data_IF_236173476369
#
_entry.id   IF_236173476369
#
_cell.length_a   1.000
_cell.length_b   1.000
_cell.length_c   1.000
_cell.angle_alpha   90.00
_cell.angle_beta   90.00
_cell.angle_gamma   90.00
#
_symmetry.space_group_name_H-M   'P 1'
#
loop_
_entity.id
_entity.type
_entity.pdbx_description
1 polymer ?
#
# COMPACT_ATOMS: atom_id res chain seq x y z
N UNK A 1 -22.40 4.58 37.69
CA UNK A 1 -21.54 5.89 37.90
C UNK A 1 -20.02 5.23 37.43
N UNK A 2 -19.57 4.35 37.30
CA UNK A 2 -17.99 4.37 36.58
C UNK A 2 -17.94 4.56 34.75
N UNK A 3 -19.03 4.25 34.21
CA UNK A 3 -18.78 4.76 32.83
C UNK A 3 -19.13 5.97 32.36
N UNK A 4 -19.24 7.27 33.29
CA UNK A 4 -19.36 8.62 33.85
C UNK A 4 -18.55 9.21 33.65
N UNK A 5 -17.17 8.45 34.31
CA UNK A 5 -16.39 9.25 34.88
C UNK A 5 -15.10 9.25 33.73
N UNK A 6 -14.97 7.45 33.07
CA UNK A 6 -14.19 7.34 32.25
C UNK A 6 -14.20 8.10 30.99
N UNK A 7 -15.55 8.81 30.83
CA UNK A 7 -15.65 9.27 29.20
C UNK A 7 -14.43 10.47 29.61
N UNK A 8 -13.60 10.63 30.34
CA UNK A 8 -13.11 12.17 30.27
C UNK A 8 -11.51 11.92 29.41
N UNK A 9 -11.46 10.32 29.15
CA UNK A 9 -10.18 9.89 28.40
C UNK A 9 -11.12 9.81 26.97
N UNK A 10 -11.82 10.23 26.88
CA UNK A 10 -12.57 10.54 25.00
C UNK A 10 -12.57 11.94 25.00
N UNK A 11 -13.26 12.74 25.72
CA UNK A 11 -13.74 13.79 25.78
C UNK A 11 -12.77 14.84 26.39
N UNK A 12 -11.35 14.36 26.01
CA UNK A 12 -10.02 15.39 26.41
C UNK A 12 -9.45 16.10 24.99
N UNK A 13 -8.77 17.25 24.97
CA UNK A 13 -8.49 17.74 23.88
C UNK A 13 -7.12 16.66 23.36
N UNK A 14 -6.44 16.01 23.80
CA UNK A 14 -5.38 15.12 23.30
C UNK A 14 -5.88 14.15 22.26
N UNK A 15 -6.91 13.92 23.69
CA UNK A 15 -7.87 11.99 22.22
C UNK A 15 -8.39 12.75 21.24
N UNK A 16 -9.38 13.76 21.26
CA UNK A 16 -9.62 14.75 20.08
C UNK A 16 -8.46 15.44 19.23
N UNK A 17 -7.86 15.75 19.53
CA UNK A 17 -7.00 16.19 18.82
C UNK A 17 -6.44 15.27 17.88
N UNK A 18 -5.88 14.14 18.51
CA UNK A 18 -5.09 13.09 17.85
C UNK A 18 -6.44 12.58 17.07
N UNK A 19 -7.48 12.15 17.19
CA UNK A 19 -8.22 11.30 16.36
C UNK A 19 -8.84 12.28 15.29
N UNK A 20 -8.67 13.49 15.25
CA UNK A 20 -8.84 14.84 14.23
C UNK A 20 -7.59 14.53 13.29
N UNK A 21 -6.64 14.34 13.84
CA UNK A 21 -5.42 14.43 13.40
C UNK A 21 -5.62 12.78 12.24
N UNK A 22 -6.10 12.08 13.05
CA UNK A 22 -6.23 10.39 12.76
C UNK A 22 -6.66 10.26 11.29
N UNK A 23 -8.11 11.05 11.48
CA UNK A 23 -9.05 11.27 10.54
C UNK A 23 -8.47 12.21 9.39
N UNK A 24 -8.04 13.37 9.76
CA UNK A 24 -7.66 14.21 8.52
C UNK A 24 -6.55 13.70 7.97
N UNK A 25 -5.48 13.12 8.46
CA UNK A 25 -4.63 12.85 7.80
C UNK A 25 -4.70 11.98 6.84
N UNK A 26 -5.46 10.43 6.95
CA UNK A 26 -5.83 9.09 6.55
C UNK A 26 -6.84 9.66 5.26
N UNK A 27 -7.94 10.20 5.17
CA UNK A 27 -9.01 10.79 4.21
C UNK A 27 -8.33 12.49 3.63
N UNK A 28 -7.70 12.60 3.95
CA UNK A 28 -7.10 14.34 3.05
C UNK A 28 -5.99 14.15 3.15
N UNK A 29 -4.87 14.07 3.79
CA UNK A 29 -3.51 14.53 4.26
C UNK A 29 -2.82 13.19 2.60
N UNK A 30 -3.23 12.26 2.96
CA UNK A 30 -2.44 10.92 2.04
C UNK A 30 -3.32 10.97 0.79
N UNK A 31 -3.95 11.42 0.37
CA UNK A 31 -4.61 11.82 -1.13
C UNK A 31 -3.79 13.15 -1.89
N UNK A 32 -3.82 14.13 -0.54
CA UNK A 32 -3.36 15.75 -1.28
C UNK A 32 -1.64 15.73 -1.68
N UNK A 33 -0.69 14.55 -0.15
CA UNK A 33 0.39 15.08 -0.35
C UNK A 33 1.44 13.61 -0.54
N UNK A 34 0.72 12.59 -0.57
CA UNK A 34 1.25 11.26 -0.77
C UNK A 34 2.35 10.66 0.07
N UNK A 35 3.19 11.26 0.95
CA UNK A 35 4.33 11.23 1.57
C UNK A 35 4.74 10.17 2.47
N UNK A 36 6.05 9.64 2.84
CA UNK A 36 6.27 8.78 3.78
C UNK A 36 5.88 9.80 5.11
N UNK A 37 5.24 11.50 5.30
CA UNK A 37 5.90 12.42 6.58
C UNK A 37 4.27 11.58 6.97
N UNK A 38 3.43 12.10 6.16
CA UNK A 38 1.40 11.73 6.43
C UNK A 38 1.57 9.92 7.14
N UNK A 39 1.95 9.26 6.13
CA UNK A 39 1.85 8.02 6.86
C UNK A 39 2.28 7.68 8.40
N UNK A 40 3.52 7.83 9.16
CA UNK A 40 4.11 8.60 10.02
C UNK A 40 3.25 9.11 10.94
N UNK A 41 2.50 10.61 10.65
CA UNK A 41 1.84 10.58 11.57
C UNK A 41 0.49 10.26 12.14
N UNK A 42 0.09 9.80 11.10
CA UNK A 42 -1.28 8.41 11.54
C UNK A 42 -0.84 7.13 12.47
N UNK A 43 0.20 7.09 12.65
CA UNK A 43 1.16 6.18 13.50
C UNK A 43 1.53 6.56 14.77
N UNK A 44 2.10 7.94 14.89
CA UNK A 44 2.06 9.03 16.32
C UNK A 44 0.63 9.39 16.79
N UNK A 45 -0.47 9.76 16.07
CA UNK A 45 -1.81 9.39 16.99
C UNK A 45 -2.46 8.26 17.20
N UNK A 46 -2.43 7.57 16.31
CA UNK A 46 -2.80 5.76 16.91
C UNK A 46 -2.46 5.63 17.90
N UNK A 47 -1.21 5.31 18.01
CA UNK A 47 -0.42 5.04 19.49
C UNK A 47 -0.62 5.91 20.65
N UNK A 48 -0.93 7.24 20.26
CA UNK A 48 -1.07 8.20 21.51
C UNK A 48 -2.68 8.09 21.98
N UNK A 49 -3.55 7.93 21.03
CA UNK A 49 -4.69 7.53 21.14
C UNK A 49 -5.56 6.62 21.65
N UNK A 50 -4.55 5.21 20.75
CA UNK A 50 -5.20 3.64 21.51
C UNK A 50 -5.15 3.07 23.18
N UNK A 51 -4.32 3.82 23.71
CA UNK A 51 -4.27 3.53 25.24
C UNK A 51 -5.26 4.39 26.15
N UNK A 52 -5.87 5.40 25.43
CA UNK A 52 -6.68 6.47 26.14
C UNK A 52 -7.96 5.70 26.01
N UNK A 53 -8.51 5.01 24.70
CA UNK A 53 -9.58 4.73 24.15
C UNK A 53 -9.51 3.14 24.83
N UNK A 54 -8.64 2.15 25.27
CA UNK A 54 -8.80 1.36 25.51
C UNK A 54 -8.62 1.40 27.15
N UNK A 55 -8.31 2.57 28.20
CA UNK A 55 -9.00 2.94 29.05
C UNK A 55 -10.10 3.44 29.19
N UNK A 56 -11.01 3.84 28.80
CA UNK A 56 -12.33 3.85 28.33
C UNK A 56 -13.07 2.86 28.75
N UNK A 57 -12.80 1.84 27.65
CA UNK A 57 -13.18 0.20 27.22
C UNK A 57 -12.99 -0.53 28.90
N UNK A 58 -11.99 -0.65 29.18
CA UNK A 58 -11.62 -1.60 30.64
C UNK A 58 -10.98 -1.13 31.26
N UNK A 59 -10.97 0.34 31.73
CA UNK A 59 -10.28 0.82 33.01
C UNK A 59 -9.19 -0.02 33.62
N UNK A 60 -8.29 -0.91 32.54
CA UNK A 60 -7.48 -1.16 33.22
C UNK A 60 -6.25 -0.16 34.16
N UNK A 61 -5.26 -0.52 34.32
CA UNK A 61 -4.07 -0.41 34.77
C UNK A 61 -3.00 0.68 33.53
N UNK A 62 -2.72 2.03 33.71
CA UNK A 62 -2.06 2.78 32.76
C UNK A 62 -0.92 1.98 32.37
N UNK A 63 -0.03 1.35 33.08
CA UNK A 63 1.15 0.42 32.79
C UNK A 63 0.55 -1.11 32.19
N UNK A 64 -0.49 -1.74 32.07
CA UNK A 64 -0.98 -2.79 31.42
C UNK A 64 -1.68 -1.81 30.02
N UNK A 65 -1.90 -0.69 30.12
CA UNK A 65 -2.65 -0.37 28.67
C UNK A 65 -1.43 -0.11 27.57
N UNK A 66 -0.54 0.87 27.90
CA UNK A 66 0.69 1.11 27.71
C UNK A 66 1.99 -0.32 27.50
N UNK A 67 1.63 -1.15 28.02
CA UNK A 67 2.56 -2.69 28.27
C UNK A 67 1.99 -3.44 26.58
N UNK A 68 0.25 -2.97 26.71
CA UNK A 68 -0.57 -4.03 25.81
C UNK A 68 -0.29 -2.77 24.12
N UNK A 69 -0.30 -1.70 24.21
CA UNK A 69 -0.53 -0.59 23.20
C UNK A 69 1.15 -1.15 22.48
N UNK A 70 2.11 -1.30 23.17
CA UNK A 70 3.61 -0.77 22.44
C UNK A 70 3.73 -2.66 21.59
N UNK A 71 3.11 -3.92 22.92
CA UNK A 71 3.56 -5.70 22.09
C UNK A 71 2.35 -5.33 21.07
N UNK A 72 0.75 -5.00 20.73
CA UNK A 72 0.03 -5.06 20.18
C UNK A 72 0.61 -4.06 18.50
N UNK A 73 1.21 -2.99 18.82
CA UNK A 73 1.63 -2.66 17.58
C UNK A 73 2.43 -2.78 17.20
N UNK A 74 3.45 -3.21 17.83
CA UNK A 74 4.68 -3.63 17.14
C UNK A 74 4.28 -5.13 16.84
N UNK A 75 3.71 -6.30 17.08
CA UNK A 75 3.01 -7.21 16.48
C UNK A 75 2.81 -6.74 14.95
N UNK A 76 1.45 -5.71 15.12
CA UNK A 76 0.82 -5.57 13.74
C UNK A 76 1.76 -4.81 13.37
N UNK A 77 2.81 -4.07 13.19
CA UNK A 77 3.90 -3.93 12.20
C UNK A 77 5.17 -4.88 12.18
N UNK A 78 4.94 -5.95 12.52
CA UNK A 78 5.75 -6.91 11.89
C UNK A 78 5.80 -8.13 11.17
N UNK A 79 5.99 -8.37 10.23
CA UNK A 79 5.51 -9.71 9.56
C UNK A 79 5.08 -11.29 10.13
N UNK A 80 5.13 -10.72 11.62
CA UNK A 80 4.55 -11.92 12.44
C UNK A 80 3.07 -11.70 12.77
N UNK A 81 2.08 -10.37 12.13
CA UNK A 81 0.94 -10.33 12.01
C UNK A 81 0.88 -11.46 10.45
N UNK A 82 1.18 -11.54 9.65
CA UNK A 82 0.62 -11.58 8.74
C UNK A 82 -0.50 -13.36 8.46
N UNK A 83 -0.09 -14.02 9.03
CA UNK A 83 -1.07 -15.28 9.02
C UNK A 83 -2.27 -14.79 9.23
N UNK A 84 -2.22 -13.82 10.21
CA UNK A 84 -3.59 -12.77 10.98
C UNK A 84 -4.36 -12.27 9.44
N UNK A 85 -3.92 -11.27 8.77
CA UNK A 85 -3.99 -10.45 7.68
C UNK A 85 -4.67 -11.30 6.65
N UNK A 86 -3.86 -12.04 6.26
CA UNK A 86 -4.13 -13.61 5.22
C UNK A 86 -5.45 -14.17 5.84
N UNK A 87 -5.36 -14.52 6.97
CA UNK A 87 -7.16 -15.20 7.87
C UNK A 87 -8.52 -13.67 7.26
N UNK A 88 -7.79 -12.94 7.92
CA UNK A 88 -8.51 -11.83 7.45
C UNK A 88 -9.33 -11.37 6.58
N UNK A 89 -8.27 -11.53 5.24
CA UNK A 89 -8.82 -11.40 3.83
C UNK A 89 -9.48 -12.32 3.12
N UNK A 90 -8.84 -13.27 3.87
CA UNK A 90 -9.61 -14.91 3.31
C UNK A 90 -11.39 -14.83 3.64
N UNK A 91 -11.41 -14.48 4.78
CA UNK A 91 -12.86 -14.04 5.15
C UNK A 91 -13.74 -12.73 4.86
N UNK A 92 -13.37 -11.97 4.54
CA UNK A 92 -13.55 -10.71 3.92
C UNK A 92 -13.09 -9.79 2.89
N UNK A 93 -14.18 -9.67 1.52
CA UNK A 93 -14.14 -9.17 0.51
C UNK A 93 -13.19 -8.01 0.58
N UNK A 94 -12.45 -7.28 1.80
CA UNK A 94 -11.67 -6.54 1.57
C UNK A 94 -9.75 -6.98 1.80
N UNK A 95 -9.31 -6.44 0.96
CA UNK A 95 -8.14 -6.84 0.57
C UNK A 95 -7.16 -5.70 1.89
N UNK A 96 -6.51 -6.37 3.02
CA UNK A 96 -5.84 -5.24 3.90
C UNK A 96 -4.52 -6.07 3.13
N UNK A 97 -3.61 -5.05 2.77
CA UNK A 97 -1.79 -5.41 3.07
C UNK A 97 -1.54 -4.00 3.27
N UNK A 98 -0.48 -4.79 4.18
CA UNK A 98 0.53 -3.61 5.20
C UNK A 98 2.15 -3.71 4.73
N UNK A 99 2.42 -2.55 4.78
CA UNK A 99 4.40 -2.17 5.16
C UNK A 99 4.60 -2.90 6.25
N UNK A 100 5.80 -3.72 5.79
CA UNK A 100 6.74 -4.14 7.02
C UNK A 100 7.78 -3.10 7.26
N UNK A 101 7.20 -1.74 7.94
CA UNK A 101 8.28 -0.65 8.22
C UNK A 101 8.70 -0.71 9.84
N UNK A 102 9.70 -0.94 10.18
CA UNK A 102 10.23 -0.87 11.33
C UNK A 102 10.40 0.54 12.13
N UNK A 103 10.75 1.34 11.23
CA UNK A 103 10.98 2.93 11.36
C UNK A 103 9.42 3.51 12.07
N UNK A 104 8.40 2.83 11.67
CA UNK A 104 6.86 2.75 12.24
C UNK A 104 7.13 2.98 14.18
N UNK A 105 8.09 2.22 14.28
CA UNK A 105 8.22 1.78 16.05
C UNK A 105 8.53 3.17 16.62
N UNK A 106 9.15 4.21 16.19
CA UNK A 106 9.55 5.71 16.39
C UNK A 106 8.28 6.47 17.14
N UNK A 107 7.00 5.72 16.44
CA UNK A 107 5.93 6.17 17.29
C UNK A 107 5.64 6.14 18.98
N UNK A 108 6.42 4.94 19.47
CA UNK A 108 6.32 4.51 20.62
C UNK A 108 7.58 6.03 21.62
N UNK A 109 7.90 6.99 20.98
CA UNK A 109 7.83 8.17 21.44
C UNK A 109 7.12 8.85 22.48
N UNK A 110 5.72 8.64 21.86
CA UNK A 110 4.39 9.39 21.59
C UNK A 110 3.93 8.49 23.25
N UNK A 111 4.57 8.06 23.81
CA UNK A 111 3.22 6.86 24.91
C UNK A 111 3.71 7.32 26.13
N UNK A 112 4.97 8.15 26.63
CA UNK A 112 4.68 8.89 27.80
C UNK A 112 3.58 10.02 27.91
N UNK A 113 3.79 10.84 27.03
CA UNK A 113 2.72 11.41 26.66
C UNK A 113 0.98 11.02 27.18
N UNK A 114 0.67 10.14 26.73
CA UNK A 114 -0.45 9.09 26.36
C UNK A 114 -0.54 9.07 28.04
N UNK A 115 0.77 8.23 28.74
CA UNK A 115 0.50 7.66 30.36
C UNK A 115 0.45 9.05 31.02
N UNK A 116 0.81 10.06 30.44
CA UNK A 116 0.60 11.61 31.40
C UNK A 116 -0.60 11.95 31.40
N UNK A 117 -1.57 11.94 29.74
CA UNK A 117 -2.71 12.51 30.08
C UNK A 117 -3.64 11.23 30.55
N UNK A 118 -3.17 10.19 30.81
CA UNK A 118 -3.90 9.18 31.73
C UNK A 118 -3.58 9.28 32.94
N UNK A 119 -3.01 9.49 33.62
CA UNK A 119 -2.94 9.91 35.08
C UNK A 119 -3.28 10.89 35.34
N UNK A 120 -3.36 12.22 34.58
CA UNK A 120 -3.63 13.35 35.25
C UNK A 120 -4.95 13.68 33.98
N UNK A 121 -6.17 13.22 33.94
CA UNK A 121 -7.12 13.73 32.76
C UNK A 121 -7.73 14.73 33.44
N UNK A 122 -7.84 15.34 33.99
CA UNK A 122 -8.29 16.83 35.00
C UNK A 122 -8.13 17.78 34.01
N UNK A 123 -6.25 17.61 33.64
CA UNK A 123 -5.69 18.94 33.18
C UNK A 123 -6.46 19.12 31.64
N UNK A 124 -6.75 18.26 30.60
CA UNK A 124 -7.11 18.18 29.36
C UNK A 124 -8.66 17.97 29.54
N UNK A 125 -9.44 17.85 30.63
CA UNK A 125 -10.81 18.35 29.73
C UNK A 125 -11.56 19.29 29.67
N UNK A 126 -12.25 19.39 28.70
CA UNK A 126 -13.28 20.42 28.07
C UNK A 126 -13.81 20.86 29.92
N UNK A 127 -13.41 22.11 30.20
CA UNK A 127 -14.36 22.54 31.35
C UNK A 127 -15.99 23.03 31.42
N UNK A 128 -16.29 22.65 29.47
CA UNK A 128 -17.49 23.56 29.19
C UNK A 128 -18.51 22.88 28.33
N UNK A 129 -18.46 21.45 28.15
CA UNK A 129 -19.33 20.95 28.53
C UNK A 129 -20.54 20.36 28.85
N UNK A 130 -21.54 20.45 28.65
CA UNK A 130 -22.93 20.56 29.18
C UNK A 130 -23.38 19.08 30.05
N UNK A 131 -23.43 18.88 31.20
CA UNK A 131 -23.19 17.18 31.87
C UNK A 131 -24.55 16.47 30.96
N UNK A 132 -25.70 17.01 29.98
CA UNK A 132 -26.71 15.93 29.36
C UNK A 132 -26.29 15.81 28.18
N UNK A 133 -25.51 16.20 27.30
CA UNK A 133 -24.44 15.99 26.10
C UNK A 133 -23.73 15.28 26.22
N UNK A 134 -23.01 14.88 27.91
CA UNK A 134 -21.80 14.34 28.05
C UNK A 134 -21.94 12.73 27.22
N UNK A 135 -22.93 11.92 27.66
CA UNK A 135 -23.00 10.79 26.61
C UNK A 135 -23.34 10.93 25.62
N UNK A 136 -24.07 11.31 25.01
CA UNK A 136 -24.24 11.13 23.18
C UNK A 136 -22.80 11.73 22.79
N UNK A 137 -22.56 12.48 23.44
CA UNK A 137 -20.71 12.91 22.52
C UNK A 137 -20.04 11.69 22.90
N UNK A 138 -19.94 11.38 23.84
CA UNK A 138 -19.09 9.91 24.22
C UNK A 138 -18.76 8.86 23.07
N UNK A 139 -20.31 8.23 22.85
CA UNK A 139 -21.12 7.37 22.12
C UNK A 139 -20.75 7.43 20.32
N UNK A 140 -21.13 8.93 20.38
CA UNK A 140 -20.61 9.07 18.96
C UNK A 140 -19.11 9.21 19.01
N UNK A 141 -18.33 9.84 19.87
CA UNK A 141 -16.42 9.51 19.77
C UNK A 141 -16.63 8.20 19.59
N UNK A 142 -16.82 7.55 20.52
CA UNK A 142 -16.43 5.92 20.87
C UNK A 142 -16.49 5.26 18.98
N UNK A 143 -17.74 5.50 18.52
CA UNK A 143 -18.25 5.04 17.23
C UNK A 143 -17.24 5.72 16.38
N UNK A 144 -17.50 7.36 16.12
CA UNK A 144 -16.03 7.69 14.91
C UNK A 144 -14.44 7.08 15.21
N UNK A 145 -14.18 7.21 16.44
CA UNK A 145 -12.83 6.46 17.09
C UNK A 145 -12.94 4.98 16.49
N UNK A 146 -13.81 4.10 16.83
CA UNK A 146 -13.95 2.40 16.37
C UNK A 146 -13.75 2.57 14.66
N UNK A 147 -14.01 3.32 13.74
CA UNK A 147 -14.57 3.51 13.01
C UNK A 147 -12.60 4.21 11.97
N UNK A 148 -12.43 4.58 12.52
CA UNK A 148 -11.33 5.43 12.37
C UNK A 148 -9.90 4.39 12.59
N UNK A 149 -10.47 3.74 13.89
CA UNK A 149 -9.02 2.61 13.93
C UNK A 149 -9.05 1.68 12.71
N UNK A 150 -10.31 1.38 11.88
CA UNK A 150 -10.95 -0.13 11.54
C UNK A 150 -10.29 0.40 9.69
N UNK A 151 -10.56 1.90 9.42
CA UNK A 151 -10.47 2.15 8.44
C UNK A 151 -8.87 2.84 8.01
N UNK A 152 -7.88 3.03 8.84
CA UNK A 152 -6.47 3.24 8.66
C UNK A 152 -5.87 2.04 8.30
N UNK A 153 -6.38 0.79 8.02
CA UNK A 153 -5.85 -0.25 7.72
C UNK A 153 -6.14 -0.80 6.04
N UNK A 154 -7.09 -0.31 5.65
CA UNK A 154 -7.48 -0.60 4.10
C UNK A 154 -6.89 0.11 3.20
N UNK A 155 -6.46 -0.30 2.73
CA UNK A 155 -5.54 -0.01 1.53
C UNK A 155 -6.81 0.70 0.64
N UNK A 156 -6.36 1.68 0.25
CA UNK A 156 -7.45 1.87 -0.86
C UNK A 156 -7.46 1.31 -2.37
N UNK A 157 -8.11 1.02 -3.13
CA UNK A 157 -8.05 -0.22 -4.03
C UNK A 157 -7.75 1.25 -5.12
N UNK A 158 -7.22 0.55 -5.83
CA UNK A 158 -5.89 1.56 -7.10
C UNK A 158 -6.83 1.99 -7.63
N UNK A 159 -7.09 3.57 -8.23
CA UNK A 159 -8.03 4.13 -9.21
C UNK A 159 -8.03 3.26 -9.84
N UNK A 160 -9.53 3.03 -10.73
CA UNK A 160 -10.40 2.02 -11.68
C UNK A 160 -8.97 2.32 -12.81
N UNK A 161 -8.30 1.11 -13.45
CA UNK A 161 -7.82 1.26 -14.52
C UNK A 161 -8.54 1.37 -15.71
N UNK A 162 -8.87 3.03 -16.52
CA UNK A 162 -9.53 2.74 -17.80
C UNK A 162 -8.84 1.44 -18.59
N UNK A 163 -9.34 2.17 -19.62
CA UNK A 163 -8.86 1.24 -20.89
C UNK A 163 -7.39 1.03 -21.34
N UNK A 164 -6.87 -0.36 -21.71
CA UNK A 164 -5.67 -0.50 -21.86
C UNK A 164 -4.60 0.04 -22.05
N UNK A 165 -4.93 1.26 -22.68
CA UNK A 165 -4.02 2.18 -23.27
C UNK A 165 -4.11 3.29 -22.28
N UNK A 166 -4.31 3.34 -20.58
CA UNK A 166 -3.97 3.99 -19.73
C UNK A 166 -2.55 3.89 -18.86
N UNK A 167 -2.61 2.51 -19.02
CA UNK A 167 -1.10 1.91 -18.32
C UNK A 167 -0.36 2.50 -18.82
N UNK A 168 -0.45 2.69 -20.63
CA UNK A 168 0.96 2.92 -20.89
C UNK A 168 1.29 4.31 -20.79
N UNK A 169 0.20 5.25 -20.29
CA UNK A 169 0.30 7.05 -20.31
C UNK A 169 1.08 7.01 -18.70
N UNK A 170 1.31 6.07 -18.05
CA UNK A 170 1.89 6.42 -16.68
C UNK A 170 3.15 6.20 -16.76
N UNK A 171 4.15 6.75 -15.85
CA UNK A 171 5.36 6.87 -16.18
C UNK A 171 5.73 5.39 -15.41
N UNK A 172 6.66 4.93 -15.67
CA UNK A 172 7.64 3.50 -15.20
C UNK A 172 8.19 3.91 -13.60
N UNK A 173 8.36 3.15 -12.91
CA UNK A 173 8.63 3.28 -12.05
C UNK A 173 10.29 3.25 -12.62
N UNK A 174 11.44 4.31 -12.30
CA UNK A 174 12.03 4.11 -12.29
C UNK A 174 13.37 5.41 -11.58
N UNK A 175 14.04 4.23 -10.42
CA UNK A 175 14.15 4.79 -9.30
C UNK A 175 15.17 4.04 -8.23
N UNK A 176 15.70 4.75 -6.95
CA UNK A 176 16.64 4.44 -6.20
C UNK A 176 16.22 3.94 -5.19
N UNK A 177 16.28 2.47 -4.87
CA UNK A 177 15.87 2.33 -3.14
C UNK A 177 16.73 2.05 -2.46
N UNK A 178 17.66 3.12 -1.47
CA UNK A 178 18.97 2.59 -0.49
C UNK A 178 20.05 2.83 -1.48
N UNK A 179 20.90 1.69 -1.97
CA UNK A 179 22.04 2.26 -2.46
C UNK A 179 21.53 1.24 -3.84
N UNK A 180 20.64 0.53 -4.16
CA UNK A 180 20.12 0.08 -5.24
C UNK A 180 19.00 0.67 -6.16
N UNK A 181 19.20 0.14 -7.28
CA UNK A 181 18.31 0.58 -8.68
C UNK A 181 17.33 -0.28 -8.99
N UNK A 182 16.22 -0.06 -9.22
CA UNK A 182 14.94 -0.83 -9.86
C UNK A 182 14.26 0.07 -10.79
N UNK A 183 13.79 -0.55 -12.19
CA UNK A 183 13.18 -0.48 -13.10
C UNK A 183 11.87 -1.55 -12.85
N UNK A 184 11.19 -0.68 -13.43
CA UNK A 184 9.75 -1.71 -13.53
C UNK A 184 9.18 -1.06 -14.53
N UNK A 185 8.98 -1.71 -15.76
CA UNK A 185 8.19 -1.47 -17.29
C UNK A 185 6.84 -1.41 -17.00
N UNK A 186 6.17 -0.33 -17.85
CA UNK A 186 4.83 -0.32 -17.93
C UNK A 186 3.87 -1.44 -18.73
N UNK A 187 4.78 -1.85 -19.73
CA UNK A 187 4.10 -2.96 -20.49
C UNK A 187 4.98 -4.40 -21.26
N UNK A 188 4.46 -4.85 -21.19
CA UNK A 188 5.04 -6.22 -21.99
C UNK A 188 3.77 -7.04 -23.33
N UNK A 189 4.26 -7.69 -23.66
CA UNK A 189 3.78 -8.32 -25.11
C UNK A 189 4.05 -9.85 -25.35
N UNK A 190 2.91 -10.66 -24.52
CA UNK A 190 3.35 -12.28 -24.99
C UNK A 190 2.84 -12.98 -26.14
N UNK A 191 3.70 -12.64 -27.52
CA UNK A 191 3.68 -13.18 -28.60
C UNK A 191 4.55 -14.05 -28.80
N UNK A 192 5.23 -14.64 -28.18
CA UNK A 192 6.80 -15.39 -28.44
C UNK A 192 7.48 -15.32 -29.41
N UNK A 193 7.43 -13.66 -29.79
CA UNK A 193 8.28 -13.23 -30.78
C UNK A 193 10.26 -13.48 -29.99
N UNK A 194 10.38 -13.68 -28.65
CA UNK A 194 11.52 -13.76 -28.25
C UNK A 194 11.61 -11.48 -27.44
N UNK A 195 10.81 -10.87 -27.85
CA UNK A 195 11.21 -9.53 -27.35
C UNK A 195 9.61 -9.34 -26.30
N UNK A 196 9.91 -8.78 -24.90
CA UNK A 196 9.11 -8.04 -24.15
C UNK A 196 8.22 -9.19 -24.03
N UNK A 197 8.28 -10.52 -24.55
CA UNK A 197 7.25 -11.87 -23.62
C UNK A 197 6.85 -11.74 -22.43
N UNK A 198 7.73 -11.49 -21.35
CA UNK A 198 7.88 -11.54 -20.31
C UNK A 198 8.17 -10.17 -19.40
N UNK A 199 6.87 -10.02 -18.54
CA UNK A 199 7.30 -9.11 -17.49
C UNK A 199 8.13 -9.28 -16.78
N UNK A 200 9.11 -8.53 -16.50
CA UNK A 200 10.53 -8.79 -15.42
C UNK A 200 10.73 -7.35 -14.52
N UNK A 201 10.97 -7.44 -13.45
CA UNK A 201 11.64 -6.19 -12.76
C UNK A 201 12.79 -6.08 -12.84
N UNK A 202 13.83 -4.95 -13.39
CA UNK A 202 15.08 -4.70 -13.17
C UNK A 202 15.75 -4.29 -12.11
N UNK A 203 16.88 -4.71 -11.49
CA UNK A 203 16.93 -4.56 -10.31
C UNK A 203 19.02 -4.18 -10.49
N UNK A 204 19.47 -3.49 -10.30
CA UNK A 204 21.10 -3.93 -10.31
C UNK A 204 21.51 -4.98 -9.12
N UNK A 205 22.41 -5.22 -9.31
CA UNK A 205 23.70 -5.49 -8.14
C UNK A 205 23.41 -5.18 -6.50
N UNK A 206 22.98 -4.37 -6.26
CA UNK A 206 23.04 -3.60 -5.13
C UNK A 206 21.20 -3.64 -4.40
N UNK A 207 20.47 -4.38 -5.29
CA UNK A 207 19.27 -4.80 -4.91
C UNK A 207 19.60 -6.40 -3.99
N UNK A 208 18.93 -6.67 -2.54
CA UNK A 208 19.58 -7.92 -2.03
C UNK A 208 18.72 -8.81 -2.69
N UNK A 209 17.29 -8.54 -2.44
CA UNK A 209 16.24 -9.37 -3.57
C UNK A 209 14.51 -8.93 -3.95
N UNK A 210 14.08 -9.17 -4.45
CA UNK A 210 12.66 -8.86 -4.68
C UNK A 210 11.93 -10.10 -3.96
N UNK A 211 11.26 -9.47 -2.07
CA UNK A 211 10.82 -10.46 -1.46
C UNK A 211 9.32 -10.44 -1.73
N UNK A 212 8.45 -9.54 -2.64
CA UNK A 212 7.51 -10.60 -3.15
C UNK A 212 7.12 -9.61 -4.25
N UNK A 213 6.25 -10.05 -5.18
CA UNK A 213 5.86 -9.97 -6.26
C UNK A 213 4.91 -10.83 -6.74
N UNK A 214 2.96 -9.53 -6.94
CA UNK A 214 2.20 -10.04 -6.87
C UNK A 214 1.54 -9.05 -8.02
N UNK A 215 1.03 -9.62 -9.11
CA UNK A 215 0.20 -8.92 -10.05
C UNK A 215 -0.88 -9.88 -10.25
N UNK A 216 -2.48 -8.09 -10.57
CA UNK A 216 -3.82 -9.05 -10.13
C UNK A 216 -4.01 -7.85 -11.55
N UNK A 217 -5.53 -8.86 -12.28
CA UNK A 217 -6.23 -8.12 -12.76
C UNK A 217 -6.98 -7.22 -12.18
N UNK A 218 -6.96 -6.53 -13.14
CA UNK A 218 -7.12 -4.72 -12.70
C UNK A 218 -8.96 -4.80 -12.19
N UNK A 219 -9.89 -5.72 -13.01
CA UNK A 219 -11.66 -5.30 -12.85
C UNK A 219 -11.86 -5.82 -11.81
N UNK A 220 -11.18 -7.53 -11.25
CA UNK A 220 -11.56 -8.04 -10.28
C UNK A 220 -10.58 -8.41 -9.70
N UNK A 221 -9.33 -7.45 -9.60
CA UNK A 221 -8.50 -8.37 -8.46
C UNK A 221 -8.12 -9.84 -8.28
N UNK A 222 -8.34 -10.24 -9.16
CA UNK A 222 -8.15 -11.77 -9.45
C UNK A 222 -6.17 -11.99 -9.53
N UNK A 223 -5.89 -12.41 -8.88
CA UNK A 223 -4.14 -13.09 -8.90
C UNK A 223 -3.58 -14.24 -10.64
N UNK A 224 -2.92 -13.13 -11.03
CA UNK A 224 -2.22 -13.33 -12.03
C UNK A 224 -1.21 -14.23 -12.15
N UNK A 225 -0.29 -13.56 -11.08
CA UNK A 225 1.05 -14.20 -10.74
C UNK A 225 1.63 -13.66 -9.32
N UNK A 226 2.16 -14.57 -8.66
CA UNK A 226 2.80 -14.60 -7.44
C UNK A 226 4.23 -15.39 -7.26
N UNK A 227 5.12 -14.51 -6.75
CA UNK A 227 6.69 -15.02 -6.65
C UNK A 227 7.07 -14.27 -5.39
N UNK A 228 8.08 -15.21 -4.30
CA UNK A 228 8.42 -14.64 -3.65
C UNK A 228 10.35 -15.33 -3.39
N UNK A 229 11.06 -14.10 -2.67
CA UNK A 229 12.14 -14.53 -2.55
C UNK A 229 13.18 -14.15 -3.37
N UNK A 230 12.68 -13.72 -4.93
CA UNK A 230 13.50 -13.83 -5.90
C UNK A 230 14.78 -13.09 -5.91
N UNK A 231 16.08 -13.61 -6.35
CA UNK A 231 17.49 -12.74 -5.92
C UNK A 231 17.12 -11.70 -7.18
N UNK A 232 17.03 -12.34 -8.71
CA UNK A 232 16.60 -11.77 -9.63
C UNK A 232 15.51 -12.35 -10.62
N UNK A 233 15.04 -11.50 -11.35
CA UNK A 233 13.63 -12.00 -12.49
C UNK A 233 14.56 -11.84 -13.92
N UNK A 234 14.34 -13.05 -14.45
CA UNK A 234 14.40 -13.78 -15.52
C UNK A 234 13.53 -13.94 -16.36
N UNK A 235 13.53 -14.32 -17.80
CA UNK A 235 12.57 -15.43 -18.84
C UNK A 235 12.03 -16.56 -17.84
N UNK A 236 12.51 -16.98 -17.44
CA UNK A 236 12.48 -18.57 -17.02
C UNK A 236 11.17 -17.87 -15.60
N UNK A 237 11.34 -17.25 -14.44
CA UNK A 237 10.78 -16.35 -13.47
C UNK A 237 9.93 -15.31 -13.33
N UNK A 238 9.59 -15.02 -14.82
CA UNK A 238 8.84 -13.54 -15.04
C UNK A 238 7.20 -14.24 -15.25
N UNK A 239 7.16 -13.08 -15.53
CA UNK A 239 5.23 -13.27 -15.97
C UNK A 239 5.10 -13.32 -17.01
N UNK A 240 4.55 -14.35 -17.61
CA UNK A 240 4.89 -14.04 -19.30
C UNK A 240 2.79 -14.44 -19.95
N UNK A 241 2.09 -14.26 -18.52
CA UNK A 241 0.91 -14.24 -19.04
C UNK A 241 -0.11 -15.12 -20.37
N UNK A 242 0.59 -15.94 -20.50
CA UNK A 242 0.42 -16.70 -22.11
C UNK A 242 -0.84 -17.92 -21.75
N UNK A 243 -0.72 -17.78 -20.66
CA UNK A 243 -1.93 -19.07 -19.85
C UNK A 243 -3.37 -18.28 -19.17
N UNK A 244 -3.18 -16.77 -19.42
CA UNK A 244 -4.78 -15.78 -18.80
C UNK A 244 -5.44 -15.28 -20.51
N UNK A 245 -4.34 -15.51 -21.43
CA UNK A 245 -5.03 -14.46 -22.55
C UNK A 245 -5.30 -15.35 -23.72
N UNK A 246 -7.01 -15.57 -23.59
CA UNK A 246 -7.83 -16.24 -24.75
C UNK A 246 -7.94 -14.80 -25.61
N UNK A 247 -6.45 -14.02 -26.34
CA UNK A 247 -6.19 -13.52 -27.01
C UNK A 247 -6.40 -11.74 -26.96
N UNK A 248 -6.80 -11.85 -25.54
CA UNK A 248 -7.38 -10.25 -25.30
C UNK A 248 -6.27 -10.05 -24.44
N UNK A 249 -6.08 -8.77 -24.71
CA UNK A 249 -5.32 -7.57 -24.04
C UNK A 249 -5.88 -6.94 -22.99
N UNK A 250 -5.20 -6.49 -21.68
CA UNK A 250 -5.66 -6.54 -20.73
C UNK A 250 -4.76 -5.60 -19.50
N UNK A 251 -4.95 -4.68 -18.60
CA UNK A 251 -4.41 -4.41 -18.18
C UNK A 251 -4.62 -5.25 -16.60
N UNK A 252 -3.44 -4.72 -15.88
CA UNK A 252 -2.82 -5.46 -14.85
C UNK A 252 -2.31 -4.72 -13.62
N UNK A 253 -2.37 -4.91 -12.43
CA UNK A 253 -1.66 -4.75 -10.51
C UNK A 253 -0.58 -5.04 -10.37
N UNK A 254 0.45 -4.05 -10.09
CA UNK A 254 1.58 -4.72 -10.19
C UNK A 254 1.86 -4.22 -8.78
N UNK A 255 2.25 -4.90 -7.57
CA UNK A 255 2.79 -5.25 -6.33
C UNK A 255 3.98 -5.34 -6.09
N UNK A 256 5.08 -4.78 -5.63
CA UNK A 256 6.29 -5.23 -5.45
C UNK A 256 6.89 -4.98 -4.42
N UNK A 257 7.70 -5.96 -3.38
CA UNK A 257 8.92 -5.62 -2.07
C UNK A 257 10.07 -5.67 -2.64
N UNK A 258 11.06 -5.09 -2.51
CA UNK A 258 12.44 -4.69 -2.78
C UNK A 258 13.05 -5.12 -1.23
N UNK A 259 13.99 -5.25 -1.07
CA UNK A 259 15.24 -4.84 -0.39
C UNK A 259 16.35 -4.60 -1.20
N UNK A 260 17.15 -3.94 -0.51
CA UNK A 260 18.45 -3.09 -0.88
C UNK A 260 19.56 -3.82 0.02
N UNK A 261 20.67 -3.78 -0.47
CA UNK A 261 21.86 -4.74 -0.03
C UNK A 261 22.33 -3.82 1.30
N UNK A 262 22.10 -2.53 1.50
CA UNK A 262 22.21 -1.59 2.30
C UNK A 262 20.78 -2.03 3.80
N UNK A 263 19.33 -2.78 3.42
CA UNK A 263 18.98 -2.83 4.48
C UNK A 263 17.24 -2.03 4.28
N UNK A 264 17.96 -0.77 3.56
CA UNK A 264 16.25 -0.23 3.13
C UNK A 264 15.75 -0.87 2.25
N UNK A 265 14.44 -0.86 2.44
CA UNK A 265 12.95 -1.49 1.95
C UNK A 265 11.85 -0.94 1.30
N UNK A 266 11.51 -0.91 0.12
CA UNK A 266 10.04 -0.52 -0.54
C UNK A 266 9.00 -0.84 -1.02
N UNK A 267 8.03 -0.17 -1.25
CA UNK A 267 6.79 -1.43 -1.58
C UNK A 267 6.94 -0.48 -3.00
N UNK A 268 6.72 -0.96 -4.03
CA UNK A 268 6.20 -0.13 -5.18
C UNK A 268 5.36 -0.95 -5.99
N UNK A 269 4.40 -0.19 -6.55
CA UNK A 269 3.13 -0.40 -7.19
C UNK A 269 2.89 0.38 -8.67
N UNK A 270 2.73 -0.27 -9.54
CA UNK A 270 2.42 0.13 -10.90
C UNK A 270 1.30 -0.31 -11.85
N UNK A 271 0.87 0.05 -12.90
CA UNK A 271 -0.28 -0.30 -13.59
C UNK A 271 0.66 -1.29 -14.81
N UNK A 272 0.53 -2.27 -15.32
CA UNK A 272 0.89 -2.94 -16.25
C UNK A 272 0.29 -3.51 -17.50
N UNK A 273 0.54 -2.71 -18.81
CA UNK A 273 -0.51 -3.24 -19.58
C UNK A 273 0.37 -4.89 -20.30
N UNK A 274 -0.90 -5.71 -20.39
CA UNK A 274 -0.59 -6.63 -21.24
C UNK A 274 -1.68 -6.82 -22.60
N UNK A 275 -0.27 -6.94 -23.53
CA UNK A 275 -0.65 -7.18 -24.71
C UNK A 275 -0.31 -7.78 -25.43
N UNK A 276 -2.11 -8.75 -25.73
CA UNK A 276 -1.86 -9.79 -26.43
C UNK A 276 -2.63 -9.69 -27.36
N UNK A 277 -1.95 -10.17 -28.92
CA UNK A 277 -2.59 -10.91 -29.85
C UNK A 277 -3.66 -11.22 -30.12
N UNK A 278 -5.07 -10.93 -30.55
CA UNK A 278 -6.25 -11.18 -30.32
C UNK A 278 -6.37 -11.96 -31.95
N UNK A 279 -6.76 -13.74 -31.90
CA UNK A 279 -7.67 -14.10 -32.88
C UNK A 279 -8.05 -13.32 -33.40
N UNK A 280 -7.33 -12.50 -34.54
CA UNK A 280 -8.38 -11.47 -35.25
C UNK A 280 -8.47 -11.55 -36.64
N UNK A 281 -9.94 -12.00 -36.71
CA UNK A 281 -10.54 -11.95 -38.52
C UNK A 281 -10.34 -10.68 -39.36
N UNK A 282 -9.57 -10.87 -40.59
CA UNK A 282 -8.97 -10.02 -41.39
C UNK A 282 -9.59 -9.03 -41.63
N UNK A 283 -11.13 -8.49 -40.52
CA UNK A 283 -12.19 -7.75 -41.10
C UNK A 283 -12.32 -6.15 -40.64
N UNK A 284 -11.46 -5.91 -39.68
CA UNK A 284 -11.50 -4.47 -39.34
C UNK A 284 -10.12 -3.72 -39.48
N UNK A 285 -10.17 -3.14 -40.15
CA UNK A 285 -9.81 -2.13 -41.26
C UNK A 285 -9.58 -1.15 -40.22
N UNK A 286 -10.15 -0.87 -38.90
CA UNK A 286 -9.98 -0.12 -38.32
C UNK A 286 -9.21 -0.19 -36.78
N UNK A 287 -8.26 -0.71 -36.67
CA UNK A 287 -7.21 -0.92 -35.69
C UNK A 287 -6.12 -0.06 -35.97
N UNK A 288 -5.93 0.87 -36.03
CA UNK A 288 -4.77 1.99 -35.95
C UNK A 288 -3.89 1.58 -34.87
N UNK A 289 -2.96 0.37 -35.37
CA UNK A 289 -2.05 0.64 -34.24
C UNK A 289 -0.73 1.93 -35.01
N UNK A 290 0.07 2.53 -34.19
CA UNK A 290 0.62 2.03 -32.96
C UNK A 290 0.85 3.38 -32.33
N UNK A 291 -0.14 4.63 -32.07
CA UNK A 291 -0.08 5.70 -31.79
C UNK A 291 -0.29 5.67 -30.29
N UNK A 292 0.30 4.87 -29.35
CA UNK A 292 0.19 4.90 -28.04
C UNK A 292 1.59 3.68 -27.51
N UNK A 293 1.93 2.90 -28.33
CA UNK A 293 2.87 1.86 -27.85
C UNK A 293 4.45 2.48 -27.76
N UNK A 294 4.70 3.94 -28.49
CA UNK A 294 5.47 5.01 -28.07
C UNK A 294 5.71 5.68 -26.70
N UNK A 295 4.17 5.43 -25.84
CA UNK A 295 4.45 5.67 -24.28
C UNK A 295 4.30 4.76 -23.60
N UNK A 296 4.19 4.09 -24.37
CA UNK A 296 4.70 2.10 -23.46
C UNK A 296 5.92 2.39 -22.69
N UNK A 297 6.43 1.83 -21.71
CA UNK A 297 7.84 1.43 -21.58
C UNK A 297 8.06 0.11 -21.43
N UNK A 298 9.07 -0.78 -22.02
CA UNK A 298 9.27 -2.37 -22.09
C UNK A 298 10.24 -2.45 -20.78
N UNK A 299 10.06 -3.65 -21.03
CA UNK A 299 12.13 -4.06 -20.59
C UNK A 299 13.33 -4.49 -21.15
N UNK A 300 13.08 -4.57 -22.46
CA UNK A 300 13.90 -4.57 -22.94
C UNK A 300 14.78 -2.55 -23.05
N UNK A 301 13.99 -1.84 -22.69
CA UNK A 301 14.86 -0.16 -23.73
C UNK A 301 15.64 -0.03 -21.73
N UNK A 302 16.59 -0.83 -21.82
CA UNK A 302 18.13 -0.66 -20.67
C UNK A 302 19.49 -0.76 -21.54
N UNK A 303 20.00 0.32 -20.60
CA UNK A 303 21.30 0.64 -21.59
C UNK A 303 22.36 -0.26 -21.04
N UNK A 304 23.69 0.24 -21.58
CA UNK A 304 24.71 -0.92 -21.15
C UNK A 304 25.43 -0.88 -19.62
N UNK A 305 24.50 0.17 -18.81
CA UNK A 305 24.62 -0.03 -17.31
C UNK A 305 23.60 -0.58 -16.91
N UNK A 306 22.53 -1.31 -17.14
CA UNK A 306 21.12 -1.49 -16.50
C UNK A 306 20.40 -0.95 -16.19
N UNK A 307 20.48 0.27 -16.97
CA UNK A 307 19.24 1.76 -16.48
C UNK A 307 17.96 2.00 -17.46
N UNK A 308 16.84 1.71 -17.29
CA UNK A 308 16.22 2.23 -17.93
C UNK A 308 16.47 3.78 -19.05
N UNK A 309 16.46 3.75 -20.18
CA UNK A 309 16.62 4.74 -21.23
C UNK A 309 15.48 4.87 -22.42
N UNK A 310 14.56 5.94 -22.18
CA UNK A 310 13.29 6.04 -23.17
C UNK A 310 14.06 6.10 -24.51
N UNK A 311 15.28 6.69 -24.56
CA UNK A 311 15.88 6.93 -26.27
C UNK A 311 15.95 5.64 -27.19
N UNK A 312 16.20 4.52 -26.57
CA UNK A 312 16.03 2.91 -26.64
C UNK A 312 15.12 2.35 -27.26
N UNK A 313 15.12 2.02 -28.66
CA UNK A 313 13.71 1.50 -29.02
C UNK A 313 13.08 0.19 -28.60
N UNK A 314 12.15 0.02 -28.20
CA UNK A 314 11.56 -0.93 -27.76
C UNK A 314 11.81 -2.56 -28.86
N UNK A 315 11.63 -2.03 -30.47
CA UNK A 315 11.55 -2.99 -31.32
C UNK A 315 10.29 -3.71 -31.22
N UNK A 316 9.29 -2.98 -30.39
CA UNK A 316 7.43 -3.89 -30.32
C UNK A 316 7.05 -3.50 -31.70
N UNK A 317 6.29 -3.75 -32.04
CA UNK A 317 5.21 -4.18 -33.27
C UNK A 317 4.17 -5.34 -32.95
N UNK A 318 2.97 -4.91 -33.38
CA UNK A 318 2.02 -5.36 -33.00
C UNK A 318 2.28 -6.45 -34.58
N UNK A 319 3.16 -6.79 -35.16
CA UNK A 319 3.02 -7.78 -35.88
C UNK A 319 3.05 -9.18 -35.71
N UNK A 320 1.55 -9.20 -35.22
CA UNK A 320 1.18 -10.84 -34.85
C UNK A 320 1.00 -11.47 -36.09
N UNK A 321 1.51 -12.65 -36.38
CA UNK A 321 1.80 -13.74 -37.30
C UNK A 321 1.04 -14.27 -37.55
#
# INVERSE_FOLDING_TARGET
MLKTERATYLLNVVFLGGLLLLVINDHLLKEAFGNSITGKLSDFAGVLILPLFLKYLTGWRTSSLIAFTVIFFAWWKSSFSTPAIELFNAWTPLNYGRVVDYTDLYAFTILPLAAWVMQRPAYFQFKRVARSLRPVLTYAIMGVASIAFIATSVEEPFPFVGPVVDCCIQEPIDTTIGNGYVYVPTAFSPNDDARNDVFRVITDENIAGIDSIRIYASQDSFLLFSADGLTTMTEENGFSASNFTGGESFSALVDIWVTATDGTNARLRNQLCVFSCPEFSTDDEDFDGPGFLDRCTFGNQIDSSGKFDASINSEESFDCF
#
